data_IF_884784934823
#
_entry.id   IF_884784934823
#
_cell.length_a   1.000
_cell.length_b   1.000
_cell.length_c   1.000
_cell.angle_alpha   90.00
_cell.angle_beta   90.00
_cell.angle_gamma   90.00
#
_symmetry.space_group_name_H-M   'P 1'
#
loop_
_entity.id
_entity.type
_entity.pdbx_description
1 polymer ?
#
# COMPACT_ATOMS: atom_id res chain seq x y z
N UNK A 1 -10.47 27.51 -1.48
CA UNK A 1 -11.25 28.29 -2.55
C UNK A 1 -12.49 28.39 -2.30
N UNK A 2 -13.81 28.97 -1.81
CA UNK A 2 -15.10 28.71 -1.69
C UNK A 2 -15.88 28.51 -2.71
N UNK A 3 -16.38 27.17 -3.01
CA UNK A 3 -17.47 26.87 -3.64
C UNK A 3 -18.70 27.94 -4.10
N UNK A 4 -18.78 28.44 -5.33
CA UNK A 4 -19.47 29.36 -5.22
C UNK A 4 -20.65 28.70 -6.24
N UNK A 5 -20.23 28.13 -6.91
CA UNK A 5 -21.32 27.42 -7.54
C UNK A 5 -20.82 25.89 -8.23
N UNK A 6 -22.11 25.15 -7.74
CA UNK A 6 -21.33 23.39 -8.36
C UNK A 6 -21.45 23.35 -9.71
N UNK A 7 -19.58 22.80 -10.20
CA UNK A 7 -19.78 22.41 -11.09
C UNK A 7 -19.40 20.70 -11.02
N UNK A 8 -20.22 19.91 -12.16
CA UNK A 8 -20.16 18.58 -12.00
C UNK A 8 -19.95 18.34 -13.61
N UNK A 9 -19.38 17.12 -13.73
CA UNK A 9 -19.08 16.28 -14.55
C UNK A 9 -20.38 15.37 -15.61
N UNK A 10 -20.64 15.85 -16.46
CA UNK A 10 -21.27 14.72 -17.52
C UNK A 10 -21.00 13.52 -18.01
N UNK A 11 -21.92 12.73 -18.44
CA UNK A 11 -21.64 11.61 -19.30
C UNK A 11 -19.96 11.74 -20.15
N UNK A 12 -20.21 12.99 -20.87
CA UNK A 12 -19.02 13.08 -21.59
C UNK A 12 -17.74 13.55 -21.33
N UNK A 13 -17.51 13.72 -19.92
CA UNK A 13 -16.54 14.16 -19.37
C UNK A 13 -16.50 15.83 -19.15
N UNK A 14 -17.84 16.54 -20.14
CA UNK A 14 -17.80 18.14 -20.04
C UNK A 14 -17.90 18.24 -18.82
N UNK A 15 -17.21 19.58 -18.20
CA UNK A 15 -17.61 20.36 -17.23
C UNK A 15 -19.16 20.96 -17.05
N UNK A 16 -20.13 20.88 -16.32
CA UNK A 16 -21.61 21.22 -16.56
C UNK A 16 -21.87 22.10 -15.40
N UNK A 17 -22.77 23.21 -15.46
CA UNK A 17 -23.36 23.82 -14.41
C UNK A 17 -24.90 23.67 -14.57
N UNK A 18 -26.06 23.51 -13.36
CA UNK A 18 -27.35 24.17 -13.25
C UNK A 18 -27.33 25.53 -13.65
N UNK A 19 -28.17 25.52 -14.93
CA UNK A 19 -29.03 26.97 -14.87
C UNK A 19 -29.41 27.51 -13.88
N UNK A 20 -30.53 26.18 -13.36
CA UNK A 20 -31.05 26.97 -11.75
C UNK A 20 -30.02 27.37 -10.79
N UNK A 21 -29.49 26.87 -10.64
CA UNK A 21 -28.40 27.20 -9.66
C UNK A 21 -27.68 28.32 -9.68
N UNK A 22 -26.87 28.56 -11.17
CA UNK A 22 -26.77 29.91 -12.18
C UNK A 22 -27.58 31.27 -11.68
N UNK A 23 -28.84 30.76 -11.94
CA UNK A 23 -29.75 31.84 -11.98
C UNK A 23 -30.11 32.46 -10.90
N UNK A 24 -30.55 31.46 -9.91
CA UNK A 24 -30.16 31.76 -8.20
C UNK A 24 -29.25 32.56 -7.71
N UNK A 25 -27.58 31.85 -8.04
CA UNK A 25 -26.57 32.72 -7.76
C UNK A 25 -26.75 34.17 -8.22
N UNK A 26 -27.19 34.49 -9.64
CA UNK A 26 -26.99 35.98 -10.06
C UNK A 26 -28.49 36.50 -9.59
N UNK A 27 -29.05 36.09 -8.92
CA UNK A 27 -29.69 36.86 -7.71
C UNK A 27 -31.17 37.65 -9.14
N UNK A 28 -31.35 37.13 -10.62
CA UNK A 28 -32.20 37.81 -10.89
C UNK A 28 -33.48 37.40 -10.64
N UNK A 29 -34.58 38.16 -10.79
CA UNK A 29 -35.69 38.81 -11.06
C UNK A 29 -36.69 38.10 -11.04
N UNK A 30 -36.29 37.77 -12.56
CA UNK A 30 -37.38 37.43 -13.70
C UNK A 30 -37.07 35.41 -13.30
N UNK A 31 -38.67 35.47 -13.74
CA UNK A 31 -38.96 33.78 -13.40
C UNK A 31 -37.84 32.99 -14.24
N UNK A 32 -37.14 31.54 -13.63
CA UNK A 32 -35.95 31.34 -14.62
C UNK A 32 -36.39 30.79 -16.02
N UNK A 33 -37.89 29.99 -16.14
CA UNK A 33 -38.00 29.63 -18.01
C UNK A 33 -38.38 31.22 -18.65
N UNK A 34 -38.86 31.82 -18.26
CA UNK A 34 -38.97 32.95 -19.24
C UNK A 34 -37.28 34.18 -19.43
N UNK A 35 -36.41 33.89 -18.57
CA UNK A 35 -35.33 34.20 -18.20
C UNK A 35 -34.10 33.48 -19.24
N UNK A 36 -34.40 32.02 -19.04
CA UNK A 36 -33.34 30.97 -19.75
C UNK A 36 -34.29 30.73 -21.26
N UNK A 37 -35.10 31.31 -21.68
CA UNK A 37 -35.75 31.59 -22.56
C UNK A 37 -35.16 32.29 -23.47
N UNK A 38 -34.84 33.56 -22.71
CA UNK A 38 -34.14 34.93 -23.24
C UNK A 38 -32.74 35.07 -23.26
N UNK A 39 -32.27 33.89 -22.64
CA UNK A 39 -30.82 33.49 -22.77
C UNK A 39 -30.48 32.83 -23.94
N UNK A 40 -30.93 31.70 -23.99
CA UNK A 40 -31.23 30.96 -25.73
C UNK A 40 -31.37 31.86 -26.66
N UNK A 41 -31.75 33.00 -26.76
CA UNK A 41 -31.86 33.91 -27.73
C UNK A 41 -30.41 34.42 -27.92
N UNK A 42 -29.24 34.76 -27.31
CA UNK A 42 -28.24 35.37 -27.18
C UNK A 42 -27.14 34.16 -28.47
N UNK A 43 -27.80 33.08 -28.79
CA UNK A 43 -27.21 32.38 -29.89
C UNK A 43 -26.68 30.63 -29.45
N UNK A 44 -27.30 30.58 -28.25
CA UNK A 44 -26.55 29.47 -27.82
C UNK A 44 -27.33 28.04 -28.57
N UNK A 45 -27.39 26.80 -28.68
CA UNK A 45 -28.06 25.46 -28.90
C UNK A 45 -28.09 24.34 -28.54
N UNK A 46 -29.74 24.08 -28.25
CA UNK A 46 -29.37 22.65 -27.76
C UNK A 46 -28.79 21.55 -28.16
N UNK A 47 -28.15 21.12 -27.38
CA UNK A 47 -27.16 19.79 -26.99
C UNK A 47 -26.06 20.03 -27.99
N UNK A 48 -25.54 21.62 -27.94
CA UNK A 48 -24.64 21.93 -28.24
C UNK A 48 -23.83 22.69 -26.81
N UNK A 49 -24.57 23.85 -26.45
CA UNK A 49 -23.98 23.92 -25.44
C UNK A 49 -24.92 24.17 -23.85
N UNK A 50 -26.07 23.45 -24.15
CA UNK A 50 -27.08 23.02 -23.10
C UNK A 50 -27.80 21.70 -22.91
N UNK A 51 -28.33 21.06 -22.38
CA UNK A 51 -28.98 20.21 -22.28
C UNK A 51 -30.30 20.27 -21.33
N UNK A 52 -31.67 20.25 -22.18
CA UNK A 52 -32.88 19.97 -20.60
C UNK A 52 -32.87 18.91 -19.91
N UNK A 53 -33.23 18.82 -19.13
CA UNK A 53 -33.99 17.81 -18.15
C UNK A 53 -34.66 18.19 -16.81
N UNK A 54 -35.52 16.88 -16.75
CA UNK A 54 -36.47 17.02 -15.67
C UNK A 54 -36.45 16.65 -14.66
N UNK A 55 -36.29 17.63 -13.50
CA UNK A 55 -36.00 17.07 -12.15
C UNK A 55 -36.95 16.61 -11.92
N UNK A 56 -36.53 15.07 -11.18
CA UNK A 56 -37.56 14.13 -10.69
C UNK A 56 -37.00 14.41 -9.41
N UNK A 57 -37.71 15.41 -8.68
CA UNK A 57 -37.92 15.60 -7.07
C UNK A 57 -39.02 15.09 -6.80
N UNK A 58 -39.53 14.60 -5.94
CA UNK A 58 -40.62 13.83 -5.19
C UNK A 58 -41.23 15.13 -4.28
N UNK A 59 -42.38 15.82 -5.20
CA UNK A 59 -42.94 16.99 -4.83
C UNK A 59 -44.21 16.28 -3.60
N UNK A 60 -44.33 16.96 -2.18
CA UNK A 60 -44.94 16.50 -1.18
C UNK A 60 -46.60 16.66 -1.52
N UNK A 61 -46.54 17.68 -2.17
CA UNK A 61 -48.31 18.07 -2.33
C UNK A 61 -48.63 17.35 -4.06
N UNK A 62 -47.68 16.73 -4.57
CA UNK A 62 -48.04 16.74 -6.07
C UNK A 62 -47.92 17.96 -6.98
N UNK A 63 -47.28 17.95 -8.59
CA UNK A 63 -47.11 19.15 -9.02
C UNK A 63 -46.64 18.42 -10.14
N UNK A 64 -46.08 19.49 -11.71
CA UNK A 64 -45.74 19.29 -12.74
C UNK A 64 -44.39 19.25 -12.29
N UNK A 65 -43.29 18.11 -12.97
CA UNK A 65 -41.84 18.50 -13.05
C UNK A 65 -41.23 19.43 -12.94
N UNK A 66 -39.99 20.32 -12.80
CA UNK A 66 -39.39 21.22 -13.20
C UNK A 66 -38.29 20.87 -13.81
N UNK A 67 -38.07 21.31 -15.37
CA UNK A 67 -37.42 21.42 -15.99
C UNK A 67 -35.95 22.17 -15.82
N UNK A 68 -34.78 21.42 -15.53
CA UNK A 68 -32.99 22.59 -15.76
C UNK A 68 -33.02 22.10 -16.68
N UNK A 69 -31.47 22.89 -17.18
CA UNK A 69 -30.78 23.03 -17.71
C UNK A 69 -29.23 22.84 -17.58
N UNK A 70 -28.53 21.60 -18.18
CA UNK A 70 -27.17 21.22 -17.80
C UNK A 70 -26.55 22.26 -19.01
N UNK A 71 -25.77 23.32 -18.29
CA UNK A 71 -25.03 24.48 -19.31
C UNK A 71 -23.49 24.33 -19.09
N UNK A 72 -23.09 24.10 -20.32
CA UNK A 72 -21.43 23.93 -20.46
C UNK A 72 -20.95 25.39 -19.86
N UNK A 73 -19.83 24.70 -19.24
CA UNK A 73 -19.28 26.23 -19.17
C UNK A 73 -18.51 27.67 -19.51
N UNK A 74 -18.41 27.34 -20.80
CA UNK A 74 -18.56 28.51 -21.70
C UNK A 74 -19.88 29.17 -21.52
N UNK A 75 -21.25 28.48 -22.31
CA UNK A 75 -22.61 28.91 -21.80
C UNK A 75 -22.22 29.94 -20.39
N UNK A 76 -22.11 29.53 -19.45
CA UNK A 76 -22.45 29.72 -18.34
C UNK A 76 -21.61 30.95 -18.27
N UNK A 77 -20.18 31.13 -18.57
CA UNK A 77 -19.49 32.11 -18.75
C UNK A 77 -20.19 33.35 -19.09
N UNK A 78 -20.77 33.43 -20.41
CA UNK A 78 -21.23 34.44 -21.24
C UNK A 78 -22.58 35.06 -20.53
N UNK A 79 -23.23 33.96 -19.92
CA UNK A 79 -24.62 34.24 -19.30
C UNK A 79 -24.61 35.41 -18.28
N UNK A 80 -23.03 35.11 -17.65
CA UNK A 80 -22.63 35.49 -16.37
C UNK A 80 -22.19 37.09 -16.89
N UNK A 81 -21.18 37.16 -17.91
CA UNK A 81 -21.30 38.35 -18.40
C UNK A 81 -22.50 39.17 -18.81
N UNK A 82 -23.63 38.60 -19.57
CA UNK A 82 -24.80 39.58 -19.93
C UNK A 82 -25.66 40.25 -18.93
N UNK A 83 -25.18 39.08 -17.14
CA UNK A 83 -26.06 39.99 -16.34
C UNK A 83 -25.62 41.25 -16.10
N UNK A 84 -24.20 41.83 -16.61
CA UNK A 84 -23.70 43.25 -15.92
C UNK A 84 -23.93 43.53 -14.57
N UNK A 85 -24.25 42.59 -13.50
CA UNK A 85 -24.11 42.81 -12.14
C UNK A 85 -22.66 42.24 -11.26
N UNK A 86 -22.47 42.45 -10.43
CA UNK A 86 -21.67 42.22 -9.50
C UNK A 86 -21.82 40.58 -8.84
N UNK A 87 -22.81 39.88 -8.93
CA UNK A 87 -22.67 38.62 -8.60
C UNK A 87 -22.61 37.57 -10.57
N UNK A 88 -22.57 38.49 -11.77
CA UNK A 88 -22.16 37.93 -12.55
C UNK A 88 -20.90 37.52 -12.69
N UNK A 89 -20.32 38.82 -12.21
CA UNK A 89 -18.55 39.30 -12.33
C UNK A 89 -17.86 38.30 -11.29
N UNK A 90 -18.63 37.73 -10.28
CA UNK A 90 -18.21 36.82 -9.41
C UNK A 90 -18.24 35.18 -10.12
N UNK A 91 -19.18 35.40 -10.46
CA UNK A 91 -19.50 33.81 -11.13
C UNK A 91 -18.68 33.46 -12.63
N UNK A 92 -18.24 34.74 -12.91
CA UNK A 92 -17.41 34.75 -14.28
C UNK A 92 -16.10 34.30 -13.71
N UNK A 93 -15.71 34.90 -12.57
CA UNK A 93 -14.48 35.39 -12.06
C UNK A 93 -14.07 33.69 -11.54
N UNK A 94 -15.21 33.43 -10.86
CA UNK A 94 -15.12 31.57 -9.69
C UNK A 94 -14.32 30.53 -11.72
N UNK A 95 -15.75 30.68 -12.64
CA UNK A 95 -15.56 30.02 -13.76
C UNK A 95 -14.25 29.60 -14.26
N UNK A 96 -12.86 31.10 -14.58
CA UNK A 96 -12.11 31.43 -15.11
C UNK A 96 -11.46 30.66 -14.25
N UNK A 97 -11.64 30.56 -12.76
CA UNK A 97 -10.41 30.03 -11.57
C UNK A 97 -10.81 28.76 -11.71
N UNK A 98 -11.85 27.95 -11.71
CA UNK A 98 -11.70 26.96 -11.94
C UNK A 98 -11.30 25.65 -13.20
N UNK A 99 -11.17 26.62 -14.52
CA UNK A 99 -10.47 26.30 -15.27
C UNK A 99 -8.97 26.89 -15.46
N UNK A 100 -8.83 27.95 -14.97
CA UNK A 100 -7.30 27.54 -14.90
C UNK A 100 -6.66 26.63 -13.80
N UNK A 101 -7.24 26.39 -13.09
CA UNK A 101 -7.23 25.44 -11.77
C UNK A 101 -6.73 23.77 -12.62
N UNK A 102 -7.75 23.56 -13.03
CA UNK A 102 -8.17 22.44 -14.34
C UNK A 102 -6.72 22.32 -14.95
N UNK A 103 -6.53 23.70 -15.68
CA UNK A 103 -5.07 23.29 -17.53
C UNK A 103 -4.29 23.92 -16.14
N UNK A 104 -3.78 24.17 -15.04
CA UNK A 104 -2.65 23.68 -14.10
C UNK A 104 -2.61 22.45 -13.58
N UNK A 105 -3.58 21.49 -13.14
CA UNK A 105 -3.38 20.18 -13.17
C UNK A 105 -3.76 19.46 -14.33
N UNK A 106 -3.72 19.67 -15.27
CA UNK A 106 -3.21 18.96 -16.71
C UNK A 106 -2.34 18.72 -16.60
N UNK A 107 -0.78 17.86 -16.74
CA UNK A 107 0.14 17.71 -16.50
C UNK A 107 1.24 18.83 -17.51
N UNK A 108 2.05 19.67 -17.23
CA UNK A 108 2.73 20.58 -18.10
C UNK A 108 3.61 19.42 -18.80
N UNK A 109 3.21 19.37 -19.96
CA UNK A 109 4.19 18.30 -20.74
C UNK A 109 5.00 18.94 -20.87
N UNK A 110 6.29 18.39 -20.46
CA UNK A 110 7.72 19.18 -20.12
C UNK A 110 8.28 19.55 -22.32
N UNK A 111 8.01 21.08 -22.46
CA UNK A 111 8.10 21.63 -23.70
C UNK A 111 9.59 21.14 -24.14
N UNK A 112 10.85 21.69 -23.18
CA UNK A 112 12.37 21.72 -22.96
C UNK A 112 12.63 20.68 -22.70
N UNK A 113 13.76 19.88 -23.81
CA UNK A 113 14.82 19.13 -23.71
C UNK A 113 15.21 18.87 -22.21
N UNK A 114 15.95 20.11 -21.68
CA UNK A 114 16.12 19.84 -20.17
C UNK A 114 15.01 19.33 -18.88
N UNK A 115 14.23 20.07 -19.53
CA UNK A 115 12.77 19.52 -18.39
C UNK A 115 12.24 17.92 -18.44
N UNK A 116 12.18 17.44 -19.73
CA UNK A 116 12.14 15.90 -20.32
C UNK A 116 13.07 15.30 -19.50
N UNK A 117 14.50 15.68 -19.55
CA UNK A 117 15.76 14.87 -18.84
C UNK A 117 15.23 15.13 -17.63
N UNK A 118 15.03 15.80 -17.01
CA UNK A 118 14.93 16.19 -15.31
C UNK A 118 13.65 15.31 -14.72
N UNK A 119 12.79 15.20 -15.58
CA UNK A 119 11.28 14.51 -15.30
C UNK A 119 12.27 12.86 -15.34
N UNK A 120 12.50 12.53 -16.67
CA UNK A 120 12.88 11.02 -16.44
C UNK A 120 13.89 10.84 -15.23
N UNK A 121 15.41 11.60 -14.95
CA UNK A 121 15.87 11.48 -13.83
C UNK A 121 15.13 10.96 -12.37
N UNK A 122 14.37 12.47 -12.11
CA UNK A 122 13.20 12.05 -10.87
C UNK A 122 12.56 10.53 -11.23
N UNK A 123 12.06 10.81 -12.19
CA UNK A 123 11.35 8.92 -12.16
C UNK A 123 12.68 7.87 -11.80
N UNK A 124 13.25 7.55 -12.58
CA UNK A 124 14.77 6.92 -12.35
C UNK A 124 14.79 7.04 -11.11
N UNK A 125 15.39 7.86 -9.76
CA UNK A 125 15.88 7.90 -9.00
C UNK A 125 14.80 7.48 -7.94
N UNK A 126 13.17 7.40 -7.93
CA UNK A 126 12.25 6.78 -7.37
C UNK A 126 12.38 5.59 -7.55
N UNK A 127 12.63 5.14 -8.58
CA UNK A 127 12.36 3.36 -9.04
C UNK A 127 13.78 3.03 -8.56
N UNK A 128 14.81 3.70 -8.12
CA UNK A 128 16.45 3.04 -7.88
C UNK A 128 15.97 2.93 -6.23
N UNK A 129 15.33 3.94 -6.06
CA UNK A 129 14.71 3.81 -4.11
C UNK A 129 13.98 2.89 -3.76
N UNK A 130 12.99 2.74 -4.65
CA UNK A 130 12.10 1.21 -4.78
C UNK A 130 12.99 0.30 -4.82
N UNK A 131 13.84 0.35 -5.79
CA UNK A 131 14.71 -1.53 -5.74
C UNK A 131 15.83 -1.37 -4.27
N UNK A 132 16.51 -0.42 -4.20
CA UNK A 132 17.25 -0.41 -2.75
C UNK A 132 16.17 -0.78 -1.77
N UNK A 133 15.48 -0.32 -1.31
CA UNK A 133 14.27 -1.35 -0.51
C UNK A 133 13.84 -2.72 -0.81
N UNK A 134 13.77 -2.39 -2.16
CA UNK A 134 13.51 -4.37 -1.86
C UNK A 134 14.34 -5.39 -2.23
N UNK A 135 15.68 -4.87 -2.47
CA UNK A 135 17.01 -5.51 -2.49
C UNK A 135 17.22 -5.81 -0.52
N UNK A 136 17.11 -5.18 0.29
CA UNK A 136 17.22 -4.56 1.68
C UNK A 136 16.12 -5.60 2.34
N UNK A 137 15.17 -5.58 1.87
CA UNK A 137 14.16 -6.71 2.29
C UNK A 137 14.35 -7.91 1.70
N UNK A 138 14.76 -8.39 0.40
CA UNK A 138 15.31 -9.59 0.12
C UNK A 138 16.55 -9.97 1.01
N UNK A 139 17.49 -9.27 0.83
CA UNK A 139 18.72 -10.12 2.05
C UNK A 139 17.98 -10.31 3.61
N UNK A 140 17.33 -9.43 4.16
CA UNK A 140 16.67 -9.81 5.34
C UNK A 140 15.93 -11.32 5.38
N UNK A 141 15.19 -11.31 4.18
CA UNK A 141 14.48 -12.46 3.84
C UNK A 141 15.52 -13.56 3.73
N UNK A 142 16.09 -13.92 2.72
CA UNK A 142 17.28 -14.65 3.13
C UNK A 142 18.46 -15.19 4.41
N UNK A 143 18.39 -14.03 5.02
CA UNK A 143 18.95 -13.82 6.15
C UNK A 143 18.35 -14.05 7.24
N UNK A 144 16.36 -14.40 7.38
CA UNK A 144 16.01 -14.74 8.32
C UNK A 144 15.20 -16.65 8.01
N UNK A 145 15.81 -17.28 6.79
CA UNK A 145 14.99 -18.16 6.28
C UNK A 145 15.67 -18.77 7.11
N UNK A 146 14.45 -19.82 7.68
CA UNK A 146 14.55 -21.16 8.45
C UNK A 146 14.81 -22.09 7.92
N UNK A 147 16.16 -23.41 8.22
CA UNK A 147 15.97 -24.63 8.07
C UNK A 147 14.84 -25.02 7.66
N UNK A 148 15.08 -25.97 6.46
CA UNK A 148 13.58 -26.78 5.90
C UNK A 148 13.03 -28.19 7.17
N UNK A 149 12.24 -28.50 7.20
CA UNK A 149 12.45 -30.19 7.66
C UNK A 149 13.08 -31.55 7.21
N UNK A 150 13.67 -31.06 6.02
CA UNK A 150 15.01 -32.23 5.88
C UNK A 150 15.85 -31.41 6.48
N UNK A 151 16.57 -30.49 6.06
CA UNK A 151 17.81 -29.89 7.02
C UNK A 151 17.62 -30.53 8.47
N UNK A 152 16.59 -30.21 9.28
CA UNK A 152 16.60 -30.39 10.38
C UNK A 152 16.21 -31.91 10.28
N UNK A 153 16.09 -33.06 10.10
CA UNK A 153 16.34 -34.36 10.07
C UNK A 153 17.57 -34.61 9.71
N UNK A 154 18.42 -34.23 8.73
CA UNK A 154 19.86 -34.20 8.93
C UNK A 154 20.61 -33.91 10.18
N UNK A 155 20.58 -33.21 10.74
CA UNK A 155 21.05 -32.37 12.00
C UNK A 155 20.14 -33.61 13.09
N UNK A 156 19.37 -33.78 13.12
CA UNK A 156 18.96 -34.64 14.38
C UNK A 156 19.24 -36.50 13.79
N UNK A 157 19.53 -36.36 12.64
CA UNK A 157 20.56 -37.89 12.40
C UNK A 157 21.75 -37.65 12.65
N UNK A 158 22.71 -36.44 12.66
CA UNK A 158 23.95 -36.56 13.32
C UNK A 158 24.25 -36.30 14.46
N UNK A 159 23.28 -35.39 14.72
CA UNK A 159 23.15 -35.50 16.74
C UNK A 159 22.93 -37.33 16.95
N UNK A 160 22.32 -38.02 16.26
CA UNK A 160 22.15 -39.35 16.72
C UNK A 160 23.45 -40.42 17.10
N UNK A 161 24.15 -39.99 15.50
CA UNK A 161 25.81 -40.77 15.12
C UNK A 161 26.78 -39.90 16.04
N UNK A 162 26.89 -38.57 16.49
CA UNK A 162 27.72 -38.09 17.56
C UNK A 162 27.69 -38.44 19.00
N UNK A 163 25.97 -39.07 19.45
CA UNK A 163 26.14 -39.57 20.85
C UNK A 163 26.31 -40.82 20.08
N UNK A 164 26.12 -41.63 19.85
CA UNK A 164 26.47 -43.03 19.58
C UNK A 164 27.79 -43.23 18.98
N UNK A 165 28.79 -42.83 18.61
CA UNK A 165 30.17 -42.94 18.63
C UNK A 165 30.57 -42.70 20.00
N UNK A 166 30.01 -41.56 20.80
CA UNK A 166 30.70 -41.51 21.95
C UNK A 166 30.54 -42.38 23.11
N UNK A 167 29.29 -42.85 23.14
CA UNK A 167 28.73 -44.12 23.63
C UNK A 167 29.38 -45.24 23.61
N UNK A 168 29.86 -45.44 22.03
CA UNK A 168 30.77 -46.85 22.05
C UNK A 168 32.03 -46.79 22.67
N UNK A 169 32.71 -45.39 22.22
CA UNK A 169 34.06 -45.15 22.88
C UNK A 169 34.25 -45.29 23.87
N UNK A 170 33.04 -44.63 25.01
CA UNK A 170 33.56 -44.91 26.17
C UNK A 170 32.61 -45.99 26.86
N UNK A 171 31.82 -46.51 25.89
CA UNK A 171 30.75 -48.01 26.91
C UNK A 171 29.90 -47.65 27.48
N UNK A 172 29.47 -46.71 27.57
CA UNK A 172 28.17 -45.54 28.26
C UNK A 172 26.84 -46.90 28.37
N UNK A 173 26.26 -47.01 29.52
CA UNK A 173 24.95 -47.03 29.72
C UNK A 173 24.19 -46.17 29.03
N UNK A 174 22.47 -46.46 28.99
CA UNK A 174 21.50 -45.82 28.38
C UNK A 174 21.44 -44.54 29.13
N UNK A 175 21.47 -44.78 30.64
CA UNK A 175 20.85 -43.68 31.44
C UNK A 175 22.25 -42.44 31.00
N UNK A 176 23.48 -42.44 30.96
CA UNK A 176 24.50 -41.97 30.59
C UNK A 176 24.31 -41.37 28.94
N UNK A 177 23.54 -42.35 27.89
CA UNK A 177 23.48 -41.55 26.95
C UNK A 177 21.76 -40.33 26.44
N UNK A 178 21.34 -40.10 27.53
CA UNK A 178 20.36 -39.47 27.81
C UNK A 178 20.60 -38.42 27.97
N UNK A 179 21.90 -38.06 29.20
CA UNK A 179 22.15 -36.99 29.18
C UNK A 179 23.24 -36.01 28.47
N UNK A 180 23.84 -37.23 27.80
CA UNK A 180 24.80 -36.52 26.52
C UNK A 180 23.92 -35.63 25.18
N UNK A 181 22.46 -36.80 25.13
CA UNK A 181 21.40 -36.23 24.08
C UNK A 181 20.90 -34.85 24.65
N UNK A 182 20.91 -34.42 26.20
CA UNK A 182 20.21 -33.42 26.73
C UNK A 182 21.51 -32.24 26.62
N UNK A 183 22.57 -32.44 26.80
CA UNK A 183 23.95 -31.76 27.07
C UNK A 183 23.76 -31.15 25.62
N UNK A 184 24.35 -32.26 24.49
CA UNK A 184 24.00 -31.69 23.34
C UNK A 184 23.14 -30.69 22.27
N UNK A 185 21.79 -31.49 22.74
CA UNK A 185 20.41 -30.40 22.49
C UNK A 185 20.64 -28.99 23.28
N UNK A 186 21.12 -28.80 24.66
CA UNK A 186 21.20 -27.72 25.29
C UNK A 186 22.30 -26.68 24.52
N UNK A 187 23.57 -27.57 24.12
CA UNK A 187 24.54 -26.95 23.58
C UNK A 187 24.28 -26.15 22.20
N UNK A 188 23.93 -26.96 21.25
CA UNK A 188 23.32 -26.21 20.31
C UNK A 188 22.20 -25.28 20.04
N UNK A 189 21.07 -25.36 20.99
CA UNK A 189 20.02 -24.24 21.04
C UNK A 189 20.95 -22.60 21.89
N UNK A 190 21.61 -22.92 21.89
CA UNK A 190 22.32 -21.91 23.28
C UNK A 190 23.59 -21.63 22.87
N UNK A 191 24.43 -22.08 21.52
CA UNK A 191 24.97 -21.62 20.51
C UNK A 191 24.28 -20.60 18.98
N UNK A 192 23.47 -20.97 18.74
CA UNK A 192 22.65 -20.51 17.93
C UNK A 192 21.48 -19.73 18.38
N UNK A 193 21.23 -19.88 19.81
CA UNK A 193 20.49 -18.98 20.37
C UNK A 193 18.70 -18.75 19.31
N UNK A 194 18.45 -20.55 19.88
CA UNK A 194 17.30 -20.56 19.24
C UNK A 194 16.41 -21.89 20.45
N UNK A 195 15.18 -21.90 20.04
CA UNK A 195 14.44 -22.10 21.15
C UNK A 195 14.62 -24.07 20.60
N UNK A 196 14.55 -24.28 19.34
CA UNK A 196 14.71 -25.55 18.94
C UNK A 196 14.95 -25.76 17.78
N UNK A 197 15.67 -26.67 17.37
CA UNK A 197 16.75 -26.85 16.19
C UNK A 197 15.73 -26.78 15.03
N UNK A 198 14.90 -26.69 14.73
CA UNK A 198 13.88 -26.45 13.49
C UNK A 198 13.73 -24.87 13.48
N UNK A 199 14.47 -23.60 14.28
CA UNK A 199 14.65 -22.48 14.20
C UNK A 199 15.97 -21.73 13.62
N UNK A 200 16.80 -22.83 13.65
CA UNK A 200 18.11 -22.60 12.83
C UNK A 200 17.49 -22.14 11.61
N UNK A 201 18.68 -20.94 11.45
CA UNK A 201 18.39 -20.14 10.12
C UNK A 201 19.44 -21.05 8.78
N UNK A 202 18.87 -20.93 7.54
CA UNK A 202 19.49 -21.67 6.82
C UNK A 202 21.17 -21.76 6.49
N UNK A 203 21.76 -20.16 6.72
CA UNK A 203 22.85 -19.90 6.44
C UNK A 203 23.70 -20.19 7.22
N UNK A 204 23.10 -20.44 8.68
CA UNK A 204 24.30 -21.88 9.81
C UNK A 204 23.84 -23.23 10.05
N UNK A 205 23.03 -23.35 8.82
CA UNK A 205 22.91 -24.93 8.65
C UNK A 205 24.45 -25.88 8.76
N UNK A 206 25.44 -25.27 7.94
CA UNK A 206 26.77 -26.23 7.79
C UNK A 206 27.13 -25.83 9.04
N UNK A 207 27.27 -24.57 9.74
CA UNK A 207 28.00 -24.46 11.04
C UNK A 207 27.46 -25.28 12.08
N UNK A 208 26.07 -25.81 11.76
CA UNK A 208 25.64 -26.78 13.15
C UNK A 208 26.13 -27.76 12.60
N UNK A 209 26.04 -28.58 11.69
CA UNK A 209 26.67 -29.90 11.66
C UNK A 209 28.97 -29.52 11.89
N UNK A 210 28.75 -29.02 11.40
CA UNK A 210 30.55 -28.57 12.24
C UNK A 210 30.50 -28.97 13.62
N UNK A 211 30.01 -28.02 14.29
CA UNK A 211 29.50 -28.16 15.63
C UNK A 211 29.32 -29.30 16.16
N UNK A 212 28.44 -29.99 15.64
CA UNK A 212 28.16 -31.02 16.39
C UNK A 212 29.18 -32.48 15.98
N UNK A 213 30.27 -32.35 14.92
CA UNK A 213 31.04 -32.99 14.98
C UNK A 213 32.03 -32.80 15.87
N UNK A 214 32.38 -31.63 15.96
CA UNK A 214 33.38 -31.58 16.98
C UNK A 214 33.11 -31.21 18.14
N UNK A 215 31.56 -31.29 18.52
CA UNK A 215 31.36 -31.43 19.46
C UNK A 215 31.71 -32.41 21.31
N UNK A 216 32.01 -31.79 21.94
CA UNK A 216 32.30 -33.39 23.42
C UNK A 216 31.42 -32.98 24.77
N UNK A 217 31.55 -33.92 25.41
CA UNK A 217 30.40 -33.69 26.58
C UNK A 217 30.98 -32.51 27.36
N UNK A 218 30.06 -31.70 28.40
CA UNK A 218 30.79 -30.88 29.50
C UNK A 218 31.17 -31.71 30.16
N UNK A 219 32.19 -30.71 31.01
CA UNK A 219 32.76 -31.31 31.96
C UNK A 219 31.68 -31.44 33.50
N UNK A 220 30.63 -30.99 33.43
CA UNK A 220 29.50 -31.71 34.34
C UNK A 220 29.36 -32.94 33.66
N UNK A 221 28.75 -33.15 33.16
CA UNK A 221 27.85 -34.01 32.06
C UNK A 221 29.12 -35.10 32.25
N UNK A 222 30.28 -34.87 32.05
CA UNK A 222 31.37 -35.91 31.63
C UNK A 222 31.76 -36.81 33.71
N UNK A 223 31.15 -35.74 34.61
CA UNK A 223 31.27 -36.12 35.95
C UNK A 223 29.80 -36.76 36.24
N UNK A 224 28.58 -36.35 35.84
CA UNK A 224 27.79 -37.07 35.92
C UNK A 224 27.45 -38.16 35.63
N UNK A 225 28.06 -39.20 34.32
CA UNK A 225 28.09 -39.79 33.76
C UNK A 225 28.80 -40.93 34.76
N UNK A 226 30.07 -40.81 35.09
CA UNK A 226 30.94 -40.68 35.96
C UNK A 226 30.71 -41.06 37.54
N UNK A 227 29.84 -40.62 37.83
CA UNK A 227 29.15 -41.38 39.25
C UNK A 227 28.39 -42.12 38.88
N UNK A 228 27.21 -42.22 37.94
CA UNK A 228 26.33 -43.21 37.36
C UNK A 228 26.92 -44.64 37.47
N UNK A 229 28.11 -44.54 36.47
CA UNK A 229 29.14 -45.67 36.74
C UNK A 229 29.44 -46.19 37.97
N UNK A 230 29.98 -45.67 38.90
CA UNK A 230 29.97 -45.94 40.21
C UNK A 230 29.23 -46.31 41.20
N UNK A 231 28.03 -45.94 40.56
CA UNK A 231 26.56 -46.30 41.23
C UNK A 231 26.32 -48.23 41.36
N UNK A 232 26.69 -48.01 39.85
CA UNK A 232 26.41 -49.80 39.05
C UNK A 232 27.37 -50.73 39.18
N UNK A 233 28.36 -50.22 39.66
CA UNK A 233 29.33 -51.10 40.14
C UNK A 233 29.05 -51.35 41.88
N UNK A 234 28.44 -51.08 42.18
CA UNK A 234 28.34 -51.67 43.66
C UNK A 234 27.35 -51.94 44.07
N UNK A 235 26.24 -52.23 43.28
CA UNK A 235 24.64 -52.84 43.20
C UNK A 235 25.20 -54.63 42.55
#
# INVERSE_FOLDING_TARGET
MNQLITITQNENNDQVVSGRELHKFLGVKTRYNDWFEDMVKYGFTENVDFIGFTEKKVKPQGGRPSIDHALKLDMAKEISMIQRNEKGKQARQYFIEVEKQAKDQQLRVPTSQRELVQLALSANEETNQRIDVVETKIQQFEENKLITTEDKGTIDSHVRKKVASICRDLRLDQQAKSLLFQDLGSSIKRLFNVPNRGRIKDKDFLKALDFIDTWEPSSVTKAQIHQLSLFDETA
#
